data_IF_876450265012
#
_entry.id   IF_876450265012
#
_cell.length_a   1.000
_cell.length_b   1.000
_cell.length_c   1.000
_cell.angle_alpha   90.00
_cell.angle_beta   90.00
_cell.angle_gamma   90.00
#
_symmetry.space_group_name_H-M   'P 1'
#
loop_
_entity.id
_entity.type
_entity.pdbx_description
1 polymer ?
#
# COMPACT_ATOMS: atom_id res chain seq x y z
N UNK A 1 26.00 23.56 7.05
CA UNK A 1 24.72 23.16 7.36
C UNK A 1 24.16 23.15 5.69
N UNK A 2 23.66 22.60 4.96
CA UNK A 2 23.07 22.67 3.98
C UNK A 2 21.40 22.08 4.11
N UNK A 3 20.45 23.42 4.37
CA UNK A 3 18.58 23.07 4.52
C UNK A 3 18.48 22.82 3.07
N UNK A 4 18.25 21.63 2.98
CA UNK A 4 17.21 21.29 1.62
C UNK A 4 15.91 21.27 1.95
N UNK A 5 15.45 22.30 1.56
CA UNK A 5 13.87 23.16 1.51
C UNK A 5 13.41 21.99 0.10
N UNK A 6 12.68 21.47 0.76
CA UNK A 6 11.69 20.47 0.28
C UNK A 6 10.36 21.39 -0.23
N UNK A 7 10.39 21.91 -1.31
CA UNK A 7 9.55 22.92 -2.04
C UNK A 7 8.41 21.96 -2.82
N UNK A 8 7.50 20.73 -1.64
CA UNK A 8 6.29 20.44 -2.16
C UNK A 8 5.17 21.39 -2.82
N UNK A 9 5.16 21.66 -3.97
CA UNK A 9 4.05 22.93 -4.64
C UNK A 9 2.64 22.16 -4.38
N UNK A 10 1.49 22.59 -3.13
CA UNK A 10 0.29 21.96 -3.12
C UNK A 10 -0.77 21.78 -4.07
N UNK A 11 -0.32 21.82 -5.20
CA UNK A 11 -1.44 22.30 -6.37
C UNK A 11 -1.72 20.58 -7.30
N UNK A 12 -0.81 20.00 -6.40
CA UNK A 12 -1.42 18.12 -7.26
C UNK A 12 -1.49 17.78 -6.60
N UNK A 13 -2.67 18.02 -5.22
CA UNK A 13 -3.58 17.29 -4.29
C UNK A 13 -4.95 17.23 -5.05
N UNK A 14 -5.02 18.54 -5.49
CA UNK A 14 -6.74 18.79 -5.38
C UNK A 14 -7.43 17.91 -7.03
N UNK A 15 -6.72 17.18 -7.77
CA UNK A 15 -7.59 16.88 -8.78
C UNK A 15 -8.33 15.70 -8.31
N UNK A 16 -8.21 15.06 -7.47
CA UNK A 16 -8.95 13.54 -7.24
C UNK A 16 -10.26 13.96 -6.78
N UNK A 17 -10.66 15.30 -6.57
CA UNK A 17 -11.92 15.28 -5.99
C UNK A 17 -12.99 15.62 -6.86
N UNK A 18 -12.92 15.79 -7.98
CA UNK A 18 -14.05 16.01 -8.78
C UNK A 18 -14.73 15.37 -10.14
N UNK A 19 -14.08 13.86 -10.17
CA UNK A 19 -14.27 12.88 -11.32
C UNK A 19 -15.10 11.98 -11.05
N UNK A 20 -16.09 11.90 -9.77
CA UNK A 20 -17.08 10.85 -8.96
C UNK A 20 -18.68 11.78 -8.83
N UNK A 21 -19.21 12.83 -9.70
CA UNK A 21 -19.95 12.96 -9.77
C UNK A 21 -20.89 13.30 -11.42
N UNK A 22 -21.82 12.20 -12.03
CA UNK A 22 -21.99 12.79 -13.52
C UNK A 22 -23.37 13.56 -13.06
N UNK A 23 -23.02 14.43 -14.04
CA UNK A 23 -24.42 15.15 -14.11
C UNK A 23 -25.77 15.01 -14.60
N UNK A 24 -26.45 14.71 -13.47
CA UNK A 24 -28.03 14.67 -13.62
C UNK A 24 -28.65 15.44 -14.76
N UNK A 25 -28.94 14.66 -16.11
CA UNK A 25 -29.87 15.29 -16.70
C UNK A 25 -30.93 15.25 -16.33
N UNK A 26 -31.51 16.45 -16.03
CA UNK A 26 -32.92 16.73 -16.54
C UNK A 26 -33.82 15.38 -17.07
N UNK A 27 -34.88 14.88 -15.63
CA UNK A 27 -35.93 14.44 -15.82
C UNK A 27 -36.95 15.15 -14.76
N UNK A 28 -37.64 16.41 -14.95
CA UNK A 28 -39.27 16.37 -14.91
C UNK A 28 -40.05 15.58 -13.96
N UNK A 29 -40.23 15.29 -13.09
CA UNK A 29 -41.18 14.06 -12.30
C UNK A 29 -40.77 14.78 -11.14
N UNK A 30 -42.47 15.57 -10.64
CA UNK A 30 -42.62 16.10 -9.16
C UNK A 30 -42.45 14.76 -8.52
N UNK A 31 -42.02 14.26 -7.39
CA UNK A 31 -42.23 13.28 -5.92
C UNK A 31 -42.36 14.28 -5.50
N UNK A 32 -43.82 14.37 -4.86
CA UNK A 32 -43.84 15.25 -3.64
C UNK A 32 -43.24 14.28 -2.27
N UNK A 33 -42.86 15.55 -1.55
CA UNK A 33 -42.52 15.53 -0.30
C UNK A 33 -42.92 14.30 0.75
N UNK A 34 -42.41 12.90 0.99
CA UNK A 34 -42.67 12.05 1.65
C UNK A 34 -42.13 12.75 3.22
N UNK A 35 -42.81 12.42 4.39
CA UNK A 35 -43.11 12.94 5.68
C UNK A 35 -41.66 12.30 6.08
N UNK A 36 -40.62 13.95 6.98
CA UNK A 36 -39.87 13.15 7.63
C UNK A 36 -39.83 13.15 8.69
N UNK A 37 -39.85 11.59 8.95
CA UNK A 37 -39.57 10.52 10.42
C UNK A 37 -38.85 11.60 10.84
N UNK A 38 -38.76 12.63 11.99
CA UNK A 38 -38.03 12.78 12.74
C UNK A 38 -37.57 11.76 13.85
N UNK A 39 -36.35 10.62 13.62
CA UNK A 39 -35.66 10.05 14.79
C UNK A 39 -34.31 10.52 15.44
N UNK A 40 -34.67 11.52 16.58
CA UNK A 40 -32.87 11.10 17.47
C UNK A 40 -32.61 10.41 17.00
N UNK A 41 -30.88 10.58 16.61
CA UNK A 41 -29.69 9.34 16.94
C UNK A 41 -28.55 9.61 16.50
N UNK A 42 -27.80 10.68 16.77
CA UNK A 42 -26.46 10.66 16.91
C UNK A 42 -26.25 10.49 15.95
N UNK A 43 -26.04 12.14 14.80
CA UNK A 43 -25.15 12.72 13.78
C UNK A 43 -23.87 12.86 14.58
N UNK A 44 -22.91 11.85 14.35
CA UNK A 44 -21.71 12.22 14.66
C UNK A 44 -20.93 12.98 13.53
N UNK A 45 -21.31 14.17 13.51
CA UNK A 45 -20.68 15.09 12.42
C UNK A 45 -19.40 15.13 13.18
N UNK A 46 -18.91 14.62 12.02
CA UNK A 46 -16.89 15.05 12.00
C UNK A 46 -16.96 16.10 11.47
N UNK A 47 -16.93 17.49 12.37
CA UNK A 47 -16.49 18.31 12.03
C UNK A 47 -14.77 18.47 11.44
N UNK A 48 -14.53 18.26 10.55
CA UNK A 48 -12.59 18.64 9.95
C UNK A 48 -12.65 19.77 9.82
N UNK A 49 -12.67 20.87 11.08
CA UNK A 49 -12.18 22.04 11.43
C UNK A 49 -10.81 21.61 11.59
N UNK A 50 -10.36 22.44 10.56
CA UNK A 50 -8.71 22.66 10.42
C UNK A 50 -8.32 23.98 11.05
N UNK A 51 -8.12 23.49 12.58
CA UNK A 51 -7.11 24.83 13.10
C UNK A 51 -5.52 24.98 12.40
N UNK A 52 -5.87 26.50 11.76
CA UNK A 52 -4.81 26.91 10.63
C UNK A 52 -3.99 26.91 11.89
N UNK A 53 -3.88 27.21 12.95
CA UNK A 53 -3.04 28.34 13.73
C UNK A 53 -2.65 27.59 15.45
N UNK A 54 -2.60 26.22 15.56
CA UNK A 54 -2.69 25.19 16.74
C UNK A 54 -1.78 24.87 16.69
N UNK A 55 -0.02 25.72 16.55
CA UNK A 55 1.51 25.04 16.47
C UNK A 55 1.58 24.74 18.06
N UNK A 56 1.99 23.19 18.72
CA UNK A 56 2.59 23.25 20.05
C UNK A 56 1.48 22.67 20.65
N UNK A 57 1.02 21.11 20.27
CA UNK A 57 0.77 20.39 21.90
C UNK A 57 -0.15 19.21 21.26
N UNK A 58 0.18 17.77 21.64
CA UNK A 58 -0.36 16.51 21.16
C UNK A 58 -1.63 16.63 22.19
N UNK A 59 -3.06 17.23 21.81
CA UNK A 59 -4.37 16.87 22.30
C UNK A 59 -4.44 15.49 22.54
N UNK A 60 -4.27 15.33 24.23
CA UNK A 60 -4.67 14.02 24.14
C UNK A 60 -6.35 13.54 24.19
N UNK A 61 -6.73 13.41 23.10
CA UNK A 61 -7.68 12.60 23.17
C UNK A 61 -8.16 11.71 24.37
N UNK A 62 -9.19 12.07 25.32
CA UNK A 62 -9.78 11.82 26.23
C UNK A 62 -10.61 10.49 25.78
N UNK A 63 -10.06 9.57 25.45
CA UNK A 63 -11.10 8.33 25.05
C UNK A 63 -12.04 8.11 26.42
N UNK A 64 -13.33 8.84 26.62
CA UNK A 64 -13.69 8.20 27.57
C UNK A 64 -14.86 6.84 27.56
N UNK A 65 -14.51 5.99 28.47
CA UNK A 65 -15.18 4.18 28.29
C UNK A 65 -16.72 4.42 29.11
N UNK A 66 -17.53 4.74 28.23
CA UNK A 66 -18.96 5.05 28.76
C UNK A 66 -19.94 4.55 27.29
N UNK A 67 -20.11 3.75 27.03
CA UNK A 67 -21.04 2.92 26.55
C UNK A 67 -21.35 1.53 26.32
N UNK A 68 -22.18 0.73 27.42
CA UNK A 68 -23.20 -0.53 27.03
C UNK A 68 -22.42 -1.76 26.23
N UNK A 69 -21.91 -2.69 26.61
CA UNK A 69 -21.98 -3.83 26.51
C UNK A 69 -22.78 -4.29 24.97
N UNK A 70 -22.23 -4.68 24.22
CA UNK A 70 -22.20 -5.34 23.05
C UNK A 70 -22.61 -6.51 23.39
N UNK A 71 -23.93 -6.94 23.03
CA UNK A 71 -24.31 -8.33 23.04
C UNK A 71 -23.60 -8.91 21.85
N UNK A 72 -23.03 -10.51 22.41
CA UNK A 72 -22.39 -11.44 21.57
C UNK A 72 -23.24 -11.54 19.69
N UNK A 73 -22.18 -11.44 18.67
CA UNK A 73 -22.23 -11.10 17.44
C UNK A 73 -21.98 -12.90 17.63
N UNK A 74 -21.76 -13.33 18.14
CA UNK A 74 -21.59 -14.74 18.39
C UNK A 74 -21.82 -16.64 17.28
N UNK A 75 -22.99 -15.88 16.59
CA UNK A 75 -23.69 -16.82 15.71
C UNK A 75 -22.80 -16.79 14.07
N UNK A 76 -22.36 -15.69 13.80
CA UNK A 76 -21.68 -15.45 12.33
C UNK A 76 -20.23 -16.05 12.41
N UNK A 77 -19.40 -16.22 13.05
CA UNK A 77 -17.77 -16.83 13.08
C UNK A 77 -18.07 -18.41 12.98
N UNK A 78 -19.10 -19.25 13.60
CA UNK A 78 -19.57 -20.47 13.71
C UNK A 78 -19.90 -20.99 12.12
N UNK A 79 -20.31 -20.73 11.60
CA UNK A 79 -20.81 -20.65 9.99
C UNK A 79 -19.39 -20.77 9.21
N UNK A 80 -18.54 -19.38 8.99
CA UNK A 80 -16.96 -19.46 8.25
C UNK A 80 -16.40 -20.34 8.95
N UNK A 81 -15.94 -20.48 10.30
CA UNK A 81 -15.05 -21.40 10.46
C UNK A 81 -15.07 -23.01 10.05
N UNK A 82 -16.69 -23.53 10.28
CA UNK A 82 -17.31 -24.66 9.98
C UNK A 82 -16.68 -24.95 7.94
N UNK A 83 -17.20 -23.95 7.16
CA UNK A 83 -17.44 -23.78 6.01
C UNK A 83 -15.40 -24.14 5.44
N UNK A 84 -14.40 -23.03 6.14
CA UNK A 84 -13.49 -23.59 6.08
C UNK A 84 -12.39 -24.68 6.20
N UNK A 85 -13.20 -25.27 7.35
CA UNK A 85 -12.82 -26.67 8.15
C UNK A 85 -13.14 -27.96 6.86
N UNK A 86 -14.23 -27.63 6.16
CA UNK A 86 -14.71 -28.47 5.09
C UNK A 86 -13.83 -28.52 3.90
N UNK A 87 -13.42 -27.32 3.70
CA UNK A 87 -12.10 -27.00 2.48
C UNK A 87 -11.48 -27.13 3.08
N UNK A 88 -10.46 -27.10 4.02
CA UNK A 88 -9.32 -27.97 4.30
C UNK A 88 -9.18 -29.52 3.92
N UNK A 89 -10.68 -29.96 4.48
CA UNK A 89 -10.67 -31.69 4.34
C UNK A 89 -10.50 -32.04 3.14
N UNK A 90 -11.53 -31.23 2.11
CA UNK A 90 -11.33 -31.62 0.82
C UNK A 90 -10.02 -31.72 0.06
N UNK A 91 -9.41 -30.63 0.54
CA UNK A 91 -7.63 -30.53 0.17
C UNK A 91 -6.95 -31.72 0.14
N UNK A 92 -7.03 -31.78 1.62
CA UNK A 92 -6.32 -33.24 1.92
C UNK A 92 -6.73 -34.22 1.17
N UNK A 93 -7.83 -34.78 1.10
CA UNK A 93 -8.10 -35.55 0.30
C UNK A 93 -7.88 -35.37 -1.06
N UNK A 94 -7.30 -34.80 -1.80
CA UNK A 94 -7.40 -34.46 -3.09
C UNK A 94 -5.98 -34.62 -3.04
N UNK A 95 -5.02 -34.03 -2.65
CA UNK A 95 -3.31 -34.06 -2.27
C UNK A 95 -2.80 -35.05 -1.98
N UNK A 96 -3.41 -35.91 -0.71
CA UNK A 96 -2.99 -36.50 0.24
C UNK A 96 -2.13 -36.06 0.96
N UNK A 97 -1.91 -36.74 2.24
CA UNK A 97 -0.96 -36.05 3.27
C UNK A 97 0.28 -35.26 2.58
N UNK A 98 0.33 -33.91 2.73
CA UNK A 98 1.82 -33.49 2.22
C UNK A 98 2.98 -34.32 3.28
N UNK A 99 3.75 -34.77 2.54
CA UNK A 99 5.12 -35.62 3.04
C UNK A 99 5.66 -34.39 3.22
N UNK A 100 5.60 -33.84 4.70
CA UNK A 100 6.30 -32.50 5.08
C UNK A 100 8.16 -33.63 4.67
N UNK A 101 8.80 -32.88 4.05
CA UNK A 101 9.89 -33.23 3.31
C UNK A 101 10.79 -32.80 4.40
N UNK A 102 11.35 -33.49 5.31
CA UNK A 102 12.00 -33.37 6.68
C UNK A 102 13.29 -32.29 6.00
N UNK A 103 13.10 -31.32 6.70
CA UNK A 103 14.28 -30.30 6.64
C UNK A 103 15.40 -31.25 7.61
N UNK A 104 16.43 -31.10 5.95
CA UNK A 104 17.21 -32.05 6.25
C UNK A 104 18.27 -32.10 4.61
N UNK A 105 17.85 -31.38 4.11
CA UNK A 105 18.94 -31.06 3.15
C UNK A 105 19.01 -29.44 2.44
N UNK A 106 19.65 -28.58 3.44
CA UNK A 106 20.04 -27.64 2.60
C UNK A 106 21.80 -27.36 2.42
N UNK A 107 22.05 -28.22 1.48
CA UNK A 107 22.90 -28.06 0.83
C UNK A 107 23.73 -26.75 1.31
N UNK A 108 25.10 -26.44 1.72
CA UNK A 108 25.45 -25.27 2.75
C UNK A 108 25.81 -24.24 1.29
N UNK A 109 24.61 -23.28 1.10
CA UNK A 109 24.83 -22.04 0.00
C UNK A 109 26.16 -21.78 0.36
N UNK A 110 27.12 -21.89 -0.88
CA UNK A 110 28.59 -21.31 -0.59
C UNK A 110 28.47 -19.73 -0.63
N UNK A 111 28.44 -19.33 0.52
CA UNK A 111 28.62 -18.12 1.05
C UNK A 111 29.68 -17.52 0.88
N UNK A 112 30.05 -17.17 -0.78
CA UNK A 112 31.19 -16.65 -1.38
C UNK A 112 31.26 -15.35 -1.09
N UNK A 113 32.27 -14.83 -0.80
CA UNK A 113 33.75 -13.73 -0.83
C UNK A 113 32.97 -13.09 0.48
N UNK A 114 34.36 -12.46 1.01
CA UNK A 114 34.60 -11.42 2.43
C UNK A 114 33.36 -10.11 1.71
N UNK A 115 32.66 -10.16 3.29
CA UNK A 115 31.46 -9.00 3.51
C UNK A 115 32.52 -7.62 3.20
N UNK A 116 32.08 -7.30 2.21
CA UNK A 116 33.04 -5.81 2.68
C UNK A 116 31.54 -5.11 3.11
N UNK A 117 32.18 -5.11 4.26
CA UNK A 117 31.27 -4.47 5.74
C UNK A 117 30.42 -3.16 5.08
N UNK A 118 31.04 -2.45 4.40
CA UNK A 118 30.55 -1.31 3.72
C UNK A 118 31.17 -0.91 2.08
N UNK A 119 30.00 0.25 1.62
CA UNK A 119 30.27 0.05 0.55
C UNK A 119 30.10 1.66 0.29
N UNK A 120 30.89 2.31 -0.63
CA UNK A 120 30.47 3.87 -0.84
C UNK A 120 29.64 3.97 -1.78
N UNK A 121 28.49 4.97 -2.17
CA UNK A 121 27.36 5.14 -3.20
C UNK A 121 28.31 6.11 -3.90
N UNK A 122 28.68 6.05 -5.24
CA UNK A 122 29.41 6.97 -6.11
C UNK A 122 28.57 8.24 -6.48
N UNK A 123 27.42 8.53 -5.97
CA UNK A 123 26.76 9.89 -6.49
C UNK A 123 26.61 10.60 -4.90
N UNK A 124 26.06 9.73 -3.78
CA UNK A 124 26.66 11.08 -2.46
C UNK A 124 27.69 10.78 -1.93
N UNK A 125 28.67 10.03 -2.59
CA UNK A 125 29.57 9.54 -1.68
C UNK A 125 29.78 8.81 -0.37
N UNK A 126 28.65 8.70 0.46
CA UNK A 126 28.57 8.46 1.72
C UNK A 126 28.85 6.79 1.61
N UNK A 127 29.64 6.43 2.60
CA UNK A 127 29.74 4.81 2.87
C UNK A 127 28.79 4.38 4.13
N UNK A 128 28.09 3.22 3.62
CA UNK A 128 26.81 2.42 4.12
C UNK A 128 27.42 1.49 4.12
N UNK A 129 27.02 -0.05 4.99
CA UNK A 129 26.50 -0.76 5.68
C UNK A 129 26.03 -1.84 3.89
N UNK A 130 26.70 -2.54 3.44
CA UNK A 130 26.68 -3.08 1.91
C UNK A 130 25.56 -4.38 2.47
N UNK A 131 24.12 -3.79 3.19
CA UNK A 131 23.17 -4.57 3.57
C UNK A 131 22.15 -4.42 2.29
N UNK A 132 20.95 -5.20 2.19
CA UNK A 132 19.77 -4.72 1.49
C UNK A 132 19.08 -3.60 2.04
N UNK A 133 18.78 -3.37 3.13
CA UNK A 133 18.78 -2.38 3.55
C UNK A 133 18.99 -0.91 3.09
N UNK A 134 20.43 -0.58 2.60
CA UNK A 134 20.65 0.71 2.07
C UNK A 134 21.06 0.69 0.84
N UNK A 135 20.89 -0.54 0.29
CA UNK A 135 21.60 -0.82 -1.23
C UNK A 135 20.09 -2.03 -2.34
N UNK A 136 19.90 -1.57 -3.14
CA UNK A 136 18.77 -2.86 -4.20
C UNK A 136 19.95 -3.51 -3.81
N UNK A 137 18.91 -4.63 -3.68
CA UNK A 137 19.70 -6.31 -4.82
C UNK A 137 19.93 -6.10 -6.17
N UNK A 138 20.94 -6.78 -6.81
CA UNK A 138 20.90 -6.62 -8.31
C UNK A 138 21.36 -8.31 -8.52
N UNK A 139 21.10 -8.58 -9.50
CA UNK A 139 21.29 -10.15 -10.74
C UNK A 139 22.26 -10.23 -10.96
N UNK A 140 22.82 -8.87 -11.96
CA UNK A 140 24.03 -8.52 -12.69
C UNK A 140 25.01 -8.06 -11.97
N UNK A 141 25.31 -7.73 -10.60
CA UNK A 141 26.35 -7.21 -10.06
C UNK A 141 27.01 -8.01 -9.05
N UNK A 142 28.11 -8.35 -9.41
CA UNK A 142 29.38 -9.00 -8.77
C UNK A 142 29.05 -9.81 -7.76
N UNK A 143 28.86 -8.46 -6.68
CA UNK A 143 28.12 -8.58 -5.08
C UNK A 143 26.86 -8.62 -4.93
N UNK A 144 25.57 -8.90 -6.12
CA UNK A 144 24.51 -9.15 -5.98
C UNK A 144 23.51 -8.13 -5.29
N UNK A 145 24.17 -6.29 -5.11
CA UNK A 145 23.75 -5.26 -4.73
C UNK A 145 24.35 -4.06 -5.77
N UNK A 146 23.20 -3.35 -6.14
CA UNK A 146 22.97 -2.19 -6.93
C UNK A 146 24.72 -1.28 -6.31
N UNK A 147 25.59 -0.50 -7.33
CA UNK A 147 26.03 0.50 -6.70
C UNK A 147 25.90 1.63 -5.67
N UNK A 148 24.18 2.09 -6.41
CA UNK A 148 23.78 3.29 -5.92
C UNK A 148 23.30 2.83 -4.77
N UNK A 149 23.60 3.59 -3.59
CA UNK A 149 22.28 3.88 -2.39
C UNK A 149 20.57 3.79 -2.56
N UNK A 150 19.54 3.41 -1.88
CA UNK A 150 18.61 3.56 -2.29
C UNK A 150 17.56 4.89 -2.39
N UNK A 151 18.04 5.82 -1.77
CA UNK A 151 17.73 7.14 -2.22
C UNK A 151 18.31 7.97 -3.17
N UNK A 152 19.63 7.59 -3.47
CA UNK A 152 20.03 8.08 -5.26
C UNK A 152 19.21 7.63 -5.76
N UNK A 153 18.75 5.72 -5.94
CA UNK A 153 17.86 5.34 -6.68
C UNK A 153 16.75 5.73 -6.73
N UNK A 154 16.01 6.16 -5.67
CA UNK A 154 14.64 7.01 -5.64
C UNK A 154 14.52 7.86 -6.46
N UNK A 155 15.70 9.19 -6.30
CA UNK A 155 16.20 10.46 -6.77
C UNK A 155 15.99 10.13 -8.68
N UNK A 156 16.94 9.57 -9.24
CA UNK A 156 17.45 9.54 -10.37
C UNK A 156 16.15 8.58 -10.66
N UNK A 157 15.29 7.74 -10.26
CA UNK A 157 13.82 7.21 -10.77
C UNK A 157 13.02 8.36 -11.20
N UNK A 158 12.66 9.22 -10.22
CA UNK A 158 11.79 10.25 -9.95
C UNK A 158 12.33 11.45 -11.29
N UNK A 159 14.04 11.74 -11.55
CA UNK A 159 14.38 12.65 -12.40
C UNK A 159 13.61 12.16 -13.62
N UNK A 160 14.56 10.82 -14.01
CA UNK A 160 13.72 9.73 -15.08
C UNK A 160 12.51 10.14 -15.21
N UNK A 161 11.75 9.91 -14.45
CA UNK A 161 9.92 9.99 -15.00
C UNK A 161 9.59 11.12 -15.32
N UNK A 162 9.99 12.49 -14.33
CA UNK A 162 9.98 13.75 -15.00
C UNK A 162 10.83 14.10 -16.43
N UNK A 163 11.41 13.61 -16.49
CA UNK A 163 12.21 13.99 -17.75
C UNK A 163 11.89 12.86 -18.82
N UNK A 164 10.65 11.97 -18.74
CA UNK A 164 10.19 10.76 -19.62
C UNK A 164 8.79 10.26 -19.41
N UNK A 165 7.89 11.68 -19.34
CA UNK A 165 6.47 11.24 -19.03
C UNK A 165 5.68 10.32 -20.12
N UNK A 166 6.21 10.64 -21.21
CA UNK A 166 5.69 9.70 -22.17
C UNK A 166 6.29 8.24 -21.99
N UNK A 167 7.41 7.74 -21.49
CA UNK A 167 7.44 5.89 -21.79
C UNK A 167 6.80 5.74 -20.52
N UNK A 168 6.74 6.79 -19.17
CA UNK A 168 6.01 5.77 -18.40
C UNK A 168 4.16 5.80 -18.30
N UNK A 169 3.67 6.38 -19.45
CA UNK A 169 2.85 6.63 -19.99
C UNK A 169 2.27 4.64 -20.76
N UNK A 170 3.46 5.18 -21.81
CA UNK A 170 3.89 3.44 -22.69
C UNK A 170 3.88 2.36 -21.87
N UNK A 171 4.84 2.18 -20.44
CA UNK A 171 4.74 1.78 -19.37
C UNK A 171 3.65 1.07 -18.84
N UNK A 172 2.98 2.33 -18.58
CA UNK A 172 1.15 2.22 -18.21
C UNK A 172 0.20 1.08 -18.79
N UNK A 173 0.44 1.79 -20.16
CA UNK A 173 -0.50 1.21 -21.42
C UNK A 173 0.09 -0.27 -21.19
N UNK A 174 1.12 -0.38 -21.66
CA UNK A 174 1.98 -1.73 -21.92
C UNK A 174 1.07 -3.02 -20.34
N UNK A 175 1.38 -2.32 -19.17
CA UNK A 175 0.75 -3.12 -18.13
C UNK A 175 -0.72 -3.78 -18.33
N UNK A 176 -1.60 -2.42 -18.91
CA UNK A 176 -3.12 -2.70 -18.89
C UNK A 176 -3.33 -3.42 -20.00
N UNK A 177 -2.90 -3.43 -21.36
CA UNK A 177 -3.16 -4.82 -22.23
C UNK A 177 -2.59 -5.87 -21.94
N UNK A 178 -1.78 -5.93 -21.19
CA UNK A 178 -1.16 -7.42 -20.50
C UNK A 178 -1.96 -7.93 -19.40
N UNK A 179 -3.12 -6.91 -18.77
CA UNK A 179 -3.83 -7.50 -17.96
C UNK A 179 -5.25 -7.68 -18.76
N UNK A 180 -5.42 -7.23 -19.77
CA UNK A 180 -6.97 -7.73 -20.51
C UNK A 180 -6.58 -8.46 -21.53
N UNK A 181 -5.47 -9.27 -22.13
CA UNK A 181 -5.09 -9.90 -22.89
C UNK A 181 -4.89 -11.68 -22.15
N UNK A 182 -4.75 -11.14 -20.75
CA UNK A 182 -4.58 -12.48 -19.66
C UNK A 182 -6.03 -12.81 -19.11
N UNK A 183 -7.20 -11.46 -19.37
CA UNK A 183 -8.60 -12.23 -19.33
C UNK A 183 -9.07 -12.55 -20.09
N UNK A 184 -8.68 -12.51 -21.77
CA UNK A 184 -9.45 -12.82 -22.64
C UNK A 184 -9.01 -14.55 -23.17
N UNK A 185 -7.53 -14.60 -22.61
CA UNK A 185 -7.64 -16.18 -22.55
C UNK A 185 -8.48 -17.00 -21.69
N UNK A 186 -9.22 -16.54 -20.42
CA UNK A 186 -10.10 -17.17 -19.30
C UNK A 186 -11.04 -17.72 -19.82
#
# INVERSE_FOLDING_TARGET
MIVAECNYSLKDITWKARQIVPPLSSRQGAVDPLPVLKECGSFLEIVQGSCASCDLRPCMIKIFPGCATMKKQGTITTTIETKLQRAIEQIERLFGPVAVLREGSSLPVPTRTPQRTKKRCPSCGQEKPATTTYFYPSRKARYGLSAYCRLCMCQRAREWAKAHPERIREIHQACINRKRTANQEK
#
